data_IF_621865796792
#
_entry.id   IF_621865796792
#
_cell.length_a   1.000
_cell.length_b   1.000
_cell.length_c   1.000
_cell.angle_alpha   90.00
_cell.angle_beta   90.00
_cell.angle_gamma   90.00
#
_symmetry.space_group_name_H-M   'P 1'
#
loop_
_entity.id
_entity.type
_entity.pdbx_description
1 polymer ?
#
# COMPACT_ATOMS: atom_id res chain seq x y z
N UNK A 1 -8.91 -22.83 9.63
CA UNK A 1 -9.15 -20.90 9.20
C UNK A 1 -9.24 -20.46 8.01
N UNK A 2 -10.20 -20.07 7.76
CA UNK A 2 -10.55 -19.80 6.63
C UNK A 2 -10.31 -18.21 6.17
N UNK A 3 -10.22 -17.42 4.99
CA UNK A 3 -11.39 -16.23 4.34
C UNK A 3 -12.48 -16.59 4.45
N UNK A 4 -13.48 -15.79 4.69
CA UNK A 4 -14.85 -16.16 4.05
C UNK A 4 -15.23 -16.60 3.08
N UNK A 5 -15.98 -17.64 3.06
CA UNK A 5 -16.26 -18.51 1.92
C UNK A 5 -17.36 -18.56 1.64
N UNK A 6 -18.38 -19.02 0.70
CA UNK A 6 -19.90 -19.15 0.55
C UNK A 6 -20.18 -20.48 0.68
N UNK A 7 -19.51 -21.12 0.87
CA UNK A 7 -19.83 -22.41 1.22
C UNK A 7 -19.33 -23.54 2.70
N UNK A 8 -18.92 -22.79 3.63
CA UNK A 8 -19.08 -23.09 4.86
C UNK A 8 -19.02 -24.65 5.49
N UNK A 9 -20.47 -24.29 5.42
CA UNK A 9 -21.76 -25.48 5.75
C UNK A 9 -20.77 -26.60 5.00
N UNK A 10 -20.73 -26.66 3.87
CA UNK A 10 -20.50 -27.94 3.01
C UNK A 10 -19.72 -28.62 3.92
N UNK A 11 -18.66 -27.04 3.55
CA UNK A 11 -16.82 -28.04 3.73
C UNK A 11 -17.33 -28.64 5.85
N UNK A 12 -17.95 -27.57 6.90
CA UNK A 12 -17.86 -28.25 8.00
C UNK A 12 -18.82 -29.53 8.14
N UNK A 13 -19.44 -29.46 7.31
CA UNK A 13 -20.52 -31.00 7.14
C UNK A 13 -19.54 -32.16 6.91
N UNK A 14 -18.71 -32.23 5.66
CA UNK A 14 -17.85 -32.35 5.17
C UNK A 14 -16.34 -33.20 6.07
N UNK A 15 -16.19 -32.47 6.43
CA UNK A 15 -15.05 -32.46 7.85
C UNK A 15 -15.66 -32.82 8.80
N UNK A 16 -17.27 -32.97 9.33
CA UNK A 16 -17.26 -33.33 10.74
C UNK A 16 -16.93 -32.02 11.74
N UNK A 17 -17.10 -31.27 11.31
CA UNK A 17 -16.50 -29.64 12.34
C UNK A 17 -17.59 -28.70 12.47
N UNK A 18 -17.13 -28.08 13.90
CA UNK A 18 -18.25 -27.05 14.27
C UNK A 18 -18.03 -25.75 13.59
N UNK A 19 -18.51 -25.37 12.61
CA UNK A 19 -18.35 -23.57 12.04
C UNK A 19 -18.72 -22.77 13.07
N UNK A 20 -17.99 -22.02 12.95
CA UNK A 20 -17.86 -20.67 13.54
C UNK A 20 -17.67 -18.99 12.39
N UNK A 21 -18.57 -18.46 11.98
CA UNK A 21 -18.29 -17.27 11.62
C UNK A 21 -18.17 -15.91 12.03
N UNK A 22 -17.44 -15.25 11.62
CA UNK A 22 -17.43 -14.09 12.57
C UNK A 22 -16.99 -12.70 11.36
N UNK A 23 -17.54 -11.50 11.07
CA UNK A 23 -16.78 -10.22 11.00
C UNK A 23 -16.22 -9.62 11.67
N UNK A 24 -15.57 -9.75 12.53
CA UNK A 24 -15.13 -8.82 13.18
C UNK A 24 -13.93 -8.48 12.61
N UNK A 25 -13.57 -7.18 12.63
CA UNK A 25 -12.44 -6.71 12.18
C UNK A 25 -11.67 -5.37 13.51
N UNK A 26 -10.77 -5.63 13.95
CA UNK A 26 -10.12 -4.70 14.99
C UNK A 26 -9.64 -3.00 14.20
N UNK A 27 -9.31 -3.30 13.07
CA UNK A 27 -9.63 -1.72 12.58
C UNK A 27 -10.73 -1.97 11.22
N UNK A 28 -11.43 -0.99 11.58
CA UNK A 28 -12.45 -1.00 10.43
C UNK A 28 -11.49 -0.32 9.12
N UNK A 29 -12.22 -1.00 8.24
CA UNK A 29 -11.53 -1.17 6.89
C UNK A 29 -12.57 0.25 5.73
N UNK A 30 -12.06 1.00 5.29
CA UNK A 30 -12.55 2.13 4.71
C UNK A 30 -12.33 1.61 3.08
N UNK A 31 -13.63 1.57 2.40
CA UNK A 31 -13.12 0.66 1.02
C UNK A 31 -13.73 1.93 0.26
N UNK A 32 -12.70 2.40 -1.00
CA UNK A 32 -12.96 3.64 -1.85
C UNK A 32 -12.31 3.61 -3.29
N UNK A 33 -13.52 3.87 -4.10
CA UNK A 33 -12.84 3.81 -5.77
C UNK A 33 -12.57 5.69 -6.17
N UNK A 34 -10.82 5.30 -6.30
CA UNK A 34 -11.03 6.98 -7.14
C UNK A 34 -11.44 7.06 -8.84
N UNK A 35 -12.22 8.04 -8.61
CA UNK A 35 -12.88 8.77 -9.89
C UNK A 35 -12.11 10.06 -10.19
N UNK A 36 -11.29 10.25 -11.36
CA UNK A 36 -10.59 11.86 -11.35
C UNK A 36 -9.61 12.30 -9.81
N UNK A 37 -10.11 13.01 -9.19
CA UNK A 37 -9.76 13.44 -7.73
C UNK A 37 -10.57 12.91 -6.76
N UNK A 38 -11.32 12.24 -6.63
CA UNK A 38 -12.57 12.11 -5.70
C UNK A 38 -12.74 10.68 -5.45
N UNK A 39 -12.38 10.31 -3.89
CA UNK A 39 -12.90 8.76 -3.34
C UNK A 39 -14.12 8.80 -3.49
N UNK A 40 -14.84 7.90 -4.24
CA UNK A 40 -16.29 7.46 -3.73
C UNK A 40 -16.47 5.98 -3.03
N UNK A 41 -17.83 5.87 -2.27
CA UNK A 41 -17.93 4.86 -1.79
C UNK A 41 -18.28 3.96 -3.25
N UNK A 42 -17.75 2.65 -2.53
CA UNK A 42 -17.74 1.11 -3.36
C UNK A 42 -18.99 1.11 -4.16
N UNK A 43 -20.30 0.91 -2.83
CA UNK A 43 -20.92 0.71 -3.19
C UNK A 43 -21.61 1.58 -3.77
N UNK A 44 -22.23 2.56 -3.61
CA UNK A 44 -23.15 4.03 -3.92
C UNK A 44 -22.80 4.51 -5.08
N UNK A 45 -21.18 4.67 -5.13
CA UNK A 45 -20.34 5.56 -5.97
C UNK A 45 -20.81 7.05 -5.38
N UNK A 46 -21.13 7.23 -4.30
CA UNK A 46 -21.51 8.76 -3.80
C UNK A 46 -20.07 9.85 -3.35
N UNK A 47 -19.64 10.28 -3.58
CA UNK A 47 -18.70 10.82 -3.23
C UNK A 47 -18.34 11.30 -1.66
N UNK A 48 -16.86 10.55 -1.46
CA UNK A 48 -16.80 10.41 0.04
C UNK A 48 -15.64 11.65 0.27
N UNK A 49 -14.86 11.90 -0.31
CA UNK A 49 -13.32 12.71 0.04
C UNK A 49 -12.84 12.84 -0.77
N UNK A 50 -12.18 14.41 -1.30
CA UNK A 50 -11.24 14.57 -2.53
C UNK A 50 -9.76 14.22 -1.72
N UNK A 51 -9.02 13.71 -3.01
CA UNK A 51 -7.68 13.42 -2.65
C UNK A 51 -7.00 14.89 -2.35
N UNK A 52 -5.61 14.87 -1.66
CA UNK A 52 -5.18 16.20 -0.94
C UNK A 52 -4.54 16.87 -2.18
N UNK A 53 -4.84 18.03 -2.80
CA UNK A 53 -4.26 18.67 -3.41
C UNK A 53 -2.69 19.50 -3.31
N UNK A 54 -2.35 19.29 -2.16
CA UNK A 54 -0.49 18.98 -1.51
C UNK A 54 0.10 18.98 -2.83
N UNK A 55 -0.19 17.59 -2.76
CA UNK A 55 0.58 16.14 -4.22
C UNK A 55 0.25 16.43 -4.85
N UNK A 56 -0.40 16.78 -5.87
CA UNK A 56 -0.87 17.37 -6.75
C UNK A 56 0.07 17.43 -8.00
N UNK A 57 0.39 16.31 -9.20
CA UNK A 57 1.31 15.93 -10.11
C UNK A 57 0.23 16.00 -11.31
N UNK A 58 1.31 16.75 -12.65
CA UNK A 58 0.44 16.37 -13.83
C UNK A 58 0.56 15.54 -14.61
N UNK A 59 2.18 14.64 -14.36
CA UNK A 59 2.51 13.67 -15.08
C UNK A 59 1.96 12.17 -13.84
N UNK A 60 0.98 12.25 -13.04
CA UNK A 60 0.50 10.74 -12.55
C UNK A 60 -1.07 10.67 -12.80
N UNK A 61 -1.26 10.19 -13.83
CA UNK A 61 -2.94 10.08 -14.35
C UNK A 61 -3.34 8.92 -13.85
N UNK A 62 -2.79 8.36 -13.01
CA UNK A 62 -3.59 7.19 -11.63
C UNK A 62 -3.85 7.45 -10.50
N UNK A 63 -2.78 9.18 -10.16
CA UNK A 63 -2.76 9.37 -8.59
C UNK A 63 -2.21 8.53 -7.82
N UNK A 64 -1.22 7.23 -8.12
CA UNK A 64 -0.82 6.65 -7.27
C UNK A 64 0.73 7.36 -6.44
N UNK A 65 1.12 8.19 -7.28
CA UNK A 65 2.20 8.80 -6.33
C UNK A 65 1.51 9.48 -5.51
N UNK A 66 0.20 10.73 -6.08
CA UNK A 66 -0.33 11.36 -5.13
C UNK A 66 -1.07 10.93 -3.68
N UNK A 67 -1.69 9.49 -3.70
CA UNK A 67 -2.05 8.82 -2.87
C UNK A 67 -0.79 8.30 -2.36
N UNK A 68 0.41 7.70 -2.46
CA UNK A 68 1.29 7.51 -2.08
C UNK A 68 1.62 8.44 -0.74
N UNK A 69 2.56 9.80 -1.52
CA UNK A 69 2.38 11.16 -0.73
C UNK A 69 1.73 11.42 0.19
N UNK A 70 0.15 11.49 -0.03
CA UNK A 70 -0.86 11.49 1.12
C UNK A 70 -0.55 10.23 2.26
N UNK A 71 -0.57 9.28 1.87
CA UNK A 71 -0.38 8.25 3.29
C UNK A 71 0.97 8.46 3.55
N UNK A 72 2.37 8.79 3.06
CA UNK A 72 3.31 9.14 3.48
C UNK A 72 3.42 10.27 4.65
N UNK A 73 3.09 11.03 4.04
CA UNK A 73 2.91 12.54 4.82
C UNK A 73 2.09 12.44 6.17
N UNK A 74 1.30 11.45 6.21
CA UNK A 74 0.85 10.93 7.90
C UNK A 74 1.48 9.78 8.51
N UNK A 75 2.73 9.37 8.33
CA UNK A 75 3.04 8.36 8.64
C UNK A 75 3.05 7.11 8.81
N UNK A 76 2.05 6.55 7.49
CA UNK A 76 1.51 5.55 7.10
C UNK A 76 2.59 4.56 5.87
N UNK A 77 2.26 3.63 5.91
CA UNK A 77 2.95 2.40 5.03
C UNK A 77 1.51 2.22 4.12
N UNK A 78 2.22 1.97 2.69
CA UNK A 78 1.39 1.87 1.41
C UNK A 78 2.03 0.38 0.65
N UNK A 79 0.57 -0.39 0.43
CA UNK A 79 0.95 -1.61 -0.09
C UNK A 79 0.29 -1.50 -1.56
N UNK A 80 1.09 -1.48 -2.71
CA UNK A 80 0.12 -1.45 -4.12
C UNK A 80 0.44 -2.91 -4.52
N UNK A 81 -1.03 -3.01 -5.29
CA UNK A 81 -1.22 -4.12 -5.92
C UNK A 81 -1.34 -3.97 -7.58
N UNK A 82 -0.74 -4.75 -8.44
CA UNK A 82 -0.45 -4.42 -9.75
C UNK A 82 -0.60 -5.88 -10.47
N UNK A 83 -1.10 -5.70 -11.87
CA UNK A 83 -1.43 -7.14 -12.40
C UNK A 83 -0.60 -7.65 -13.19
N UNK A 84 0.53 -7.53 -13.18
CA UNK A 84 1.64 -7.79 -13.80
C UNK A 84 2.82 -7.60 -13.19
N UNK A 85 3.72 -8.54 -13.21
CA UNK A 85 5.55 -8.21 -12.71
C UNK A 85 5.94 -7.09 -13.62
N UNK A 86 5.76 -6.84 -14.72
CA UNK A 86 6.63 -5.13 -15.20
C UNK A 86 5.75 -4.42 -14.52
N UNK A 87 4.68 -4.67 -14.45
CA UNK A 87 3.96 -3.42 -14.07
C UNK A 87 3.92 -3.07 -12.73
N UNK A 88 4.10 -3.80 -11.50
CA UNK A 88 4.97 -4.28 -10.50
C UNK A 88 6.32 -3.24 -10.29
N UNK A 89 7.36 -3.93 -11.23
CA UNK A 89 8.88 -2.92 -11.15
C UNK A 89 8.43 -1.95 -11.87
N UNK A 90 7.41 -1.44 -12.90
CA UNK A 90 7.24 0.29 -13.37
C UNK A 90 6.89 0.92 -12.43
N UNK A 91 5.91 0.29 -11.70
CA UNK A 91 5.18 1.47 -10.79
C UNK A 91 6.02 2.55 -9.61
N UNK A 92 7.41 0.89 -9.13
CA UNK A 92 8.25 0.85 -8.17
C UNK A 92 8.80 2.06 -8.85
N UNK A 93 9.48 2.12 -9.67
CA UNK A 93 10.66 2.44 -10.21
C UNK A 93 10.05 4.32 -10.56
N UNK A 94 9.06 4.02 -10.87
CA UNK A 94 7.87 5.72 -11.02
C UNK A 94 7.98 6.51 -9.84
N UNK A 95 7.58 5.57 -8.34
CA UNK A 95 7.53 6.44 -7.18
C UNK A 95 8.85 6.70 -6.71
N UNK A 96 9.40 5.46 -6.64
CA UNK A 96 11.27 6.09 -6.30
C UNK A 96 11.90 7.12 -6.53
N UNK A 97 11.39 7.29 -8.21
CA UNK A 97 11.89 8.24 -8.73
C UNK A 97 11.68 9.78 -8.30
N UNK A 98 10.20 10.00 -8.61
CA UNK A 98 9.39 10.87 -7.53
C UNK A 98 10.07 11.12 -6.24
N UNK A 99 10.08 10.19 -5.30
CA UNK A 99 10.72 10.20 -4.00
C UNK A 99 11.98 10.71 -3.83
N UNK A 100 12.90 10.61 -5.25
CA UNK A 100 14.25 10.79 -5.50
C UNK A 100 14.35 12.25 -5.55
N UNK A 101 13.54 13.16 -7.16
CA UNK A 101 13.37 14.18 -7.06
C UNK A 101 13.24 15.04 -6.22
N UNK A 102 12.41 14.70 -4.92
CA UNK A 102 12.30 15.25 -3.65
C UNK A 102 12.99 15.27 -2.91
N UNK A 103 13.72 13.83 -2.50
CA UNK A 103 14.73 14.05 -2.07
C UNK A 103 15.95 15.10 -1.97
N UNK A 104 16.52 15.14 -3.41
CA UNK A 104 17.21 16.48 -3.85
C UNK A 104 17.18 17.89 -3.89
N UNK A 105 15.84 17.76 -3.91
CA UNK A 105 15.52 19.32 -3.53
C UNK A 105 15.35 19.41 -1.85
N UNK A 106 16.61 20.20 -1.38
CA UNK A 106 16.83 20.97 -0.21
C UNK A 106 15.86 19.86 0.78
N UNK A 107 16.54 18.66 1.27
CA UNK A 107 15.30 17.63 2.03
C UNK A 107 14.89 17.56 3.46
N UNK A 108 13.92 18.52 2.46
CA UNK A 108 12.81 19.17 4.14
C UNK A 108 13.29 18.07 5.77
N UNK A 109 13.08 18.36 6.28
CA UNK A 109 12.80 17.67 7.96
C UNK A 109 11.85 16.18 8.03
N UNK A 110 11.00 16.90 7.76
CA UNK A 110 10.02 16.04 6.82
C UNK A 110 10.10 14.81 6.26
N UNK A 111 10.70 15.38 5.11
CA UNK A 111 11.03 14.15 4.22
C UNK A 111 11.99 13.02 5.04
N UNK A 112 12.81 13.58 5.60
CA UNK A 112 13.55 12.47 6.51
C UNK A 112 13.35 11.46 7.41
N UNK A 113 12.33 12.40 8.17
CA UNK A 113 11.34 11.61 9.30
C UNK A 113 10.51 10.51 8.30
N UNK A 114 10.00 10.73 7.37
CA UNK A 114 8.66 10.63 6.68
C UNK A 114 9.22 9.10 5.78
N UNK A 115 11.05 9.08 5.37
CA UNK A 115 11.10 8.19 5.31
C UNK A 115 12.16 7.22 5.95
N UNK A 116 12.27 7.30 7.26
CA UNK A 116 13.14 7.31 8.23
C UNK A 116 14.55 6.83 7.53
N UNK A 117 15.13 8.02 6.51
CA UNK A 117 16.54 7.43 6.11
C UNK A 117 17.44 7.19 6.49
N UNK A 118 17.82 7.36 8.37
CA UNK A 118 18.99 6.74 9.24
C UNK A 118 18.59 5.12 8.47
N UNK A 119 17.24 4.04 9.22
CA UNK A 119 16.85 3.13 9.01
C UNK A 119 17.34 2.69 7.97
N UNK A 120 16.87 3.33 6.75
CA UNK A 120 17.32 3.05 5.18
C UNK A 120 18.80 2.63 4.86
N UNK A 121 19.52 3.70 5.34
CA UNK A 121 20.75 3.21 4.92
C UNK A 121 21.59 2.08 5.82
N UNK A 122 20.91 1.76 6.38
CA UNK A 122 21.34 0.45 6.98
C UNK A 122 21.01 -0.23 6.35
N UNK A 123 19.05 -0.44 6.21
CA UNK A 123 18.84 -1.64 5.70
C UNK A 123 19.19 -1.87 3.99
N UNK A 124 20.19 -0.59 3.26
CA UNK A 124 20.09 -1.02 1.87
C UNK A 124 21.45 -1.93 2.20
N UNK A 125 22.47 -1.64 3.22
CA UNK A 125 23.42 -2.36 3.36
C UNK A 125 23.12 -3.62 3.86
N UNK A 126 22.38 -4.19 4.32
CA UNK A 126 22.06 -4.94 4.92
C UNK A 126 21.05 -6.19 3.93
N UNK A 127 20.55 -5.04 3.03
CA UNK A 127 19.67 -5.83 1.61
C UNK A 127 21.03 -6.69 1.19
N UNK A 128 21.42 -5.80 0.47
CA UNK A 128 22.97 -5.98 -0.30
C UNK A 128 23.68 -7.01 0.07
N UNK A 129 24.20 -6.99 1.41
CA UNK A 129 25.12 -8.23 2.01
C UNK A 129 24.15 -9.41 2.11
N UNK A 130 22.62 -9.49 2.18
CA UNK A 130 22.20 -10.83 2.54
C UNK A 130 21.43 -11.60 1.19
N UNK A 131 21.03 -10.73 0.16
CA UNK A 131 20.71 -11.07 -0.99
C UNK A 131 21.80 -11.52 -2.09
N UNK A 132 23.13 -10.43 -2.11
CA UNK A 132 24.03 -9.93 -3.47
C UNK A 132 23.12 -9.86 -4.42
N UNK A 133 22.02 -9.22 -4.26
CA UNK A 133 21.25 -8.74 -5.50
C UNK A 133 21.87 -7.98 -6.76
N UNK A 134 21.52 -8.30 -7.95
CA UNK A 134 21.89 -8.05 -9.09
C UNK A 134 20.29 -7.23 -9.89
N UNK A 135 19.13 -6.81 -9.28
CA UNK A 135 18.56 -6.28 -9.80
C UNK A 135 18.67 -4.88 -9.78
N UNK A 136 19.12 -4.35 -10.65
CA UNK A 136 19.20 -2.87 -10.71
C UNK A 136 18.08 -1.86 -10.21
N UNK A 137 16.54 -2.18 -10.88
CA UNK A 137 15.44 -2.27 -9.97
C UNK A 137 15.50 -1.81 -8.91
N UNK A 138 15.47 -2.97 -7.84
CA UNK A 138 15.61 -3.23 -6.21
C UNK A 138 16.77 -2.24 -6.01
N UNK A 139 17.78 -2.10 -6.86
CA UNK A 139 19.13 -1.37 -6.13
C UNK A 139 18.79 0.32 -6.28
N UNK A 140 17.80 0.31 -7.42
CA UNK A 140 17.60 2.02 -7.44
C UNK A 140 16.51 1.93 -6.16
N UNK A 141 15.17 1.35 -6.15
CA UNK A 141 14.21 1.67 -5.45
C UNK A 141 14.42 1.41 -3.32
N UNK A 142 15.01 0.70 -3.46
CA UNK A 142 15.15 0.50 -1.73
C UNK A 142 15.81 1.62 -1.16
N UNK A 143 16.37 2.54 -1.90
CA UNK A 143 17.32 3.65 -1.27
C UNK A 143 16.08 4.76 -0.78
N UNK A 144 15.16 4.47 -1.84
CA UNK A 144 14.02 5.54 -1.34
C UNK A 144 12.95 5.10 -0.20
N UNK A 145 12.90 3.81 0.38
CA UNK A 145 12.22 3.07 0.96
C UNK A 145 11.14 2.98 0.23
N UNK A 146 11.15 2.41 -1.21
CA UNK A 146 10.07 1.55 -2.14
C UNK A 146 10.94 -0.04 -2.43
N UNK A 147 9.97 -0.56 -2.50
CA UNK A 147 10.55 -1.94 -3.42
C UNK A 147 9.39 -2.36 -3.77
N UNK A 148 10.02 -4.03 -4.51
CA UNK A 148 8.71 -4.47 -5.51
C UNK A 148 8.89 -5.95 -5.10
N UNK A 149 7.71 -6.60 -5.20
CA UNK A 149 7.43 -7.96 -4.84
C UNK A 149 6.60 -8.48 -5.48
N UNK A 150 7.21 -9.63 -6.05
CA UNK A 150 7.05 -10.92 -7.53
C UNK A 150 7.49 -12.43 -7.22
N UNK A 151 6.64 -13.45 -7.54
CA UNK A 151 7.41 -14.32 -7.91
C UNK A 151 9.05 -14.56 -8.80
N UNK A 152 9.19 -13.51 -9.21
CA UNK A 152 10.69 -12.98 -10.24
C UNK A 152 12.04 -13.42 -9.82
N UNK A 153 11.53 -12.92 -8.13
CA UNK A 153 12.18 -12.29 -7.02
C UNK A 153 13.14 -13.60 -6.46
N UNK A 154 14.20 -13.80 -5.63
CA UNK A 154 15.08 -15.05 -5.11
C UNK A 154 14.53 -15.35 -4.34
N UNK A 155 14.43 -16.15 -3.00
CA UNK A 155 13.93 -16.00 -2.01
C UNK A 155 14.32 -15.05 -0.89
N UNK A 156 15.69 -15.49 -0.91
CA UNK A 156 16.90 -14.16 -0.16
C UNK A 156 15.58 -12.90 -0.67
N UNK A 157 15.93 -12.09 -1.28
CA UNK A 157 15.18 -10.83 -1.90
C UNK A 157 13.93 -10.39 -1.18
N UNK A 158 12.86 -12.06 -1.46
CA UNK A 158 11.48 -11.73 -1.34
C UNK A 158 11.73 -11.39 0.37
N UNK A 159 12.32 -12.31 1.20
CA UNK A 159 12.21 -12.33 2.94
C UNK A 159 12.89 -10.60 3.12
N UNK A 160 14.14 -10.78 2.75
CA UNK A 160 14.72 -9.34 3.06
C UNK A 160 13.60 -7.69 2.87
N UNK A 161 12.79 -8.18 1.47
CA UNK A 161 11.96 -7.18 1.50
C UNK A 161 10.95 -7.03 2.27
N UNK A 162 10.43 -8.07 2.52
CA UNK A 162 9.42 -8.49 3.77
C UNK A 162 9.54 -7.89 4.83
N UNK A 163 10.74 -8.35 4.96
CA UNK A 163 11.16 -7.75 6.75
C UNK A 163 11.55 -6.40 7.29
N UNK A 164 11.92 -5.88 5.80
CA UNK A 164 12.04 -4.51 5.61
C UNK A 164 10.79 -3.94 5.47
N UNK A 165 9.47 -4.02 5.13
CA UNK A 165 8.72 -3.62 4.88
C UNK A 165 7.88 -3.78 6.67
N UNK A 166 7.98 -5.09 6.79
CA UNK A 166 7.25 -5.09 8.00
C UNK A 166 7.86 -4.20 9.53
N UNK A 167 9.24 -4.23 9.43
CA UNK A 167 10.10 -3.23 9.97
C UNK A 167 9.56 -1.47 10.39
N UNK A 168 8.66 -1.44 8.62
CA UNK A 168 8.38 -0.16 8.18
C UNK A 168 9.52 0.58 8.41
N UNK A 169 10.63 0.23 7.54
CA UNK A 169 11.82 0.56 6.78
C UNK A 169 11.56 1.10 5.27
N UNK A 170 11.02 -0.29 4.99
CA UNK A 170 10.73 0.43 3.52
C UNK A 170 8.74 0.77 3.83
N UNK A 171 8.41 1.98 3.19
CA UNK A 171 7.54 2.63 3.18
C UNK A 171 6.34 2.16 2.12
N UNK A 172 6.71 1.53 1.10
CA UNK A 172 6.14 1.63 0.18
C UNK A 172 6.17 0.31 -0.81
N UNK A 173 5.25 -0.57 -0.61
CA UNK A 173 5.50 -2.07 -1.43
C UNK A 173 4.41 -2.02 -2.46
N UNK A 174 4.75 -2.91 -3.66
CA UNK A 174 4.62 -2.83 -4.87
C UNK A 174 4.21 -3.98 -5.08
N UNK A 175 3.43 -4.50 -5.71
CA UNK A 175 3.20 -6.33 -5.62
C UNK A 175 2.09 -6.59 -7.01
N UNK A 176 2.64 -7.98 -7.16
CA UNK A 176 1.63 -8.79 -7.96
C UNK A 176 0.31 -9.37 -7.07
N UNK A 177 -0.63 -9.54 -7.49
CA UNK A 177 -1.76 -10.24 -6.60
C UNK A 177 -1.12 -11.15 -6.11
N UNK A 178 -0.45 -12.41 -6.58
CA UNK A 178 -0.23 -13.65 -5.56
C UNK A 178 0.19 -13.27 -4.22
N UNK A 179 0.77 -12.02 -4.16
CA UNK A 179 1.57 -12.04 -2.79
C UNK A 179 0.30 -11.92 -1.84
N UNK A 180 -1.21 -11.73 -2.59
CA UNK A 180 -2.54 -11.84 -1.46
C UNK A 180 -2.57 -13.21 -0.83
N UNK A 181 -1.68 -14.00 -1.37
CA UNK A 181 -1.86 -15.36 -0.83
C UNK A 181 -0.50 -16.02 -0.28
N UNK A 182 -0.02 -15.76 1.19
CA UNK A 182 0.91 -16.45 1.77
C UNK A 182 1.92 -15.69 2.70
N UNK A 183 1.74 -14.39 3.20
CA UNK A 183 2.57 -14.01 3.69
C UNK A 183 1.76 -12.84 4.17
N UNK A 184 2.05 -12.27 5.26
CA UNK A 184 1.79 -11.44 6.63
C UNK A 184 1.80 -10.13 6.32
N UNK A 185 1.62 -9.33 5.82
CA UNK A 185 2.40 -7.82 5.10
C UNK A 185 0.93 -7.04 5.40
N UNK A 186 0.46 -6.55 6.71
CA UNK A 186 -0.36 -5.41 6.94
C UNK A 186 0.05 -4.12 6.36
N UNK A 187 -0.61 -3.19 5.50
CA UNK A 187 0.04 -1.64 5.73
C UNK A 187 -1.41 -0.68 5.61
N UNK A 188 -1.05 0.29 6.39
CA UNK A 188 -2.29 1.75 6.45
C UNK A 188 -3.18 1.90 5.15
N UNK A 189 -2.36 1.49 4.12
CA UNK A 189 -3.08 2.02 2.78
C UNK A 189 -3.19 0.84 2.17
N UNK A 190 -3.79 0.41 1.58
CA UNK A 190 -3.67 -0.68 0.26
C UNK A 190 -4.26 0.06 -0.95
N UNK A 191 -3.90 0.22 -2.31
CA UNK A 191 -4.02 0.42 -3.39
C UNK A 191 -3.72 -0.16 -4.30
N UNK A 192 -5.50 -0.55 -4.77
CA UNK A 192 -4.92 -1.68 -5.91
C UNK A 192 -5.50 -0.76 -7.80
N UNK A 193 -4.18 -1.01 -8.15
CA UNK A 193 -4.18 -0.52 -9.48
C UNK A 193 -4.80 -1.55 -10.53
N UNK A 194 -5.92 -1.91 -10.39
CA UNK A 194 -7.40 -2.99 -11.07
C UNK A 194 -6.98 -2.79 -12.60
N UNK A 195 -6.85 -4.46 -13.25
CA UNK A 195 -6.86 -4.24 -14.78
C UNK A 195 -8.53 -4.94 -14.57
N UNK A 196 -9.41 -4.28 -15.60
CA UNK A 196 -11.02 -4.46 -15.34
C UNK A 196 -10.96 -5.55 -16.33
N UNK A 197 -10.25 -6.39 -17.29
CA UNK A 197 -10.63 -7.14 -18.65
C UNK A 197 -9.51 -7.73 -18.97
N UNK A 198 -9.64 -8.76 -19.65
CA UNK A 198 -8.68 -9.54 -19.89
C UNK A 198 -7.69 -10.88 -19.00
N UNK A 199 -6.95 -11.52 -18.69
CA UNK A 199 -6.79 -12.91 -18.19
C UNK A 199 -6.48 -12.42 -16.81
N UNK A 200 -5.70 -11.20 -16.48
CA UNK A 200 -5.60 -10.99 -15.43
C UNK A 200 -6.70 -9.75 -14.95
N UNK A 201 -7.58 -9.97 -14.96
CA UNK A 201 -8.82 -9.27 -14.59
C UNK A 201 -9.34 -9.35 -13.01
N UNK A 202 -9.57 -8.15 -12.36
CA UNK A 202 -9.64 -8.03 -10.68
C UNK A 202 -10.46 -9.26 -10.71
N UNK A 203 -10.17 -10.39 -9.74
CA UNK A 203 -11.55 -10.68 -9.62
C UNK A 203 -12.15 -10.69 -7.87
N UNK A 204 -13.45 -10.93 -7.76
CA UNK A 204 -14.13 -10.71 -6.14
C UNK A 204 -12.90 -11.25 -5.09
N UNK A 205 -12.60 -12.81 -5.32
CA UNK A 205 -11.75 -13.65 -4.39
C UNK A 205 -10.31 -12.13 -4.24
N UNK A 206 -9.52 -12.35 -5.49
CA UNK A 206 -8.23 -11.28 -5.25
C UNK A 206 -8.86 -10.12 -4.55
N UNK A 207 -9.73 -9.36 -5.10
CA UNK A 207 -10.39 -8.05 -4.22
C UNK A 207 -10.06 -8.34 -2.66
N UNK A 208 -10.54 -9.00 -2.30
CA UNK A 208 -11.12 -9.38 -0.92
C UNK A 208 -9.79 -9.87 -0.44
N UNK A 209 -8.94 -10.20 -0.52
CA UNK A 209 -7.82 -10.80 -0.20
C UNK A 209 -6.74 -9.47 -0.07
N UNK A 210 -6.95 -8.80 -1.26
CA UNK A 210 -6.12 -7.49 -1.42
C UNK A 210 -6.22 -6.20 -0.09
N UNK A 211 -7.67 -6.28 -0.20
CA UNK A 211 -8.08 -5.32 1.07
C UNK A 211 -8.38 -5.70 1.92
N UNK A 212 -8.23 -6.94 2.64
CA UNK A 212 -7.65 -7.46 3.60
C UNK A 212 -6.32 -7.27 4.62
N UNK A 213 -5.35 -6.49 3.52
CA UNK A 213 -3.94 -6.44 4.11
C UNK A 213 -4.39 -4.82 4.63
N UNK A 214 -5.04 -3.97 3.90
CA UNK A 214 -5.40 -2.56 4.91
C UNK A 214 -5.54 -2.91 6.37
N UNK A 215 -4.98 -1.35 6.99
CA UNK A 215 -5.47 -1.55 8.41
C UNK A 215 -4.51 -2.32 9.60
N UNK A 216 -3.23 -1.47 10.02
CA UNK A 216 -2.55 -2.31 11.36
C UNK A 216 -2.95 -1.96 12.73
N UNK A 217 -2.81 -3.23 13.29
CA UNK A 217 -3.83 -3.33 14.53
C UNK A 217 -2.47 -2.97 15.45
N UNK A 218 -3.11 -1.17 15.90
CA UNK A 218 -1.79 -0.78 16.90
C UNK A 218 -1.05 0.85 16.45
N UNK A 219 -1.45 1.23 15.33
CA UNK A 219 -0.92 2.47 14.96
C UNK A 219 -2.49 3.37 14.61
N UNK A 220 -3.92 3.01 14.10
CA UNK A 220 -4.64 3.85 13.58
C UNK A 220 -5.50 4.35 14.35
N UNK A 221 -4.89 5.31 15.30
CA UNK A 221 -6.00 6.16 16.33
C UNK A 221 -6.17 7.46 15.17
N UNK A 222 -7.26 7.14 13.97
CA UNK A 222 -7.27 8.97 13.11
C UNK A 222 -7.83 9.92 14.00
N UNK A 223 -6.85 10.69 14.47
CA UNK A 223 -7.73 11.69 15.28
C UNK A 223 -8.07 12.75 14.01
N UNK A 224 -9.07 12.96 13.62
CA UNK A 224 -9.85 13.24 13.07
C UNK A 224 -9.73 14.55 12.46
N UNK A 225 -9.26 14.93 11.46
CA UNK A 225 -8.76 16.23 10.38
C UNK A 225 -9.99 16.64 10.12
N UNK A 226 -11.42 16.93 10.92
CA UNK A 226 -12.50 18.09 10.69
C UNK A 226 -12.14 18.68 9.69
N UNK A 227 -12.80 19.37 8.72
CA UNK A 227 -12.41 20.96 7.90
C UNK A 227 -12.67 21.81 9.10
N UNK A 228 -10.93 22.21 8.63
CA UNK A 228 -11.09 23.86 9.38
C UNK A 228 -10.86 25.07 8.44
N UNK A 229 -11.86 25.58 8.63
CA UNK A 229 -12.65 26.45 7.77
C UNK A 229 -13.57 26.80 9.11
N UNK A 230 -13.04 27.90 9.56
CA UNK A 230 -13.74 28.86 10.52
C UNK A 230 -13.39 30.12 10.35
N UNK A 231 -13.34 30.82 8.98
CA UNK A 231 -13.13 32.35 8.77
C UNK A 231 -13.31 33.21 10.50
N UNK A 232 -12.14 34.22 10.14
CA UNK A 232 -11.92 35.06 10.81
C UNK A 232 -13.34 36.12 10.57
N UNK A 233 -14.13 35.95 11.44
CA UNK A 233 -15.07 37.18 11.55
C UNK A 233 -14.79 38.22 12.54
N UNK A 234 -14.45 38.92 12.14
CA UNK A 234 -13.56 40.53 12.73
C UNK A 234 -15.68 40.92 12.32
N UNK A 235 -16.06 41.47 13.47
CA UNK A 235 -16.80 42.67 13.77
C UNK A 235 -17.32 42.83 15.47
N UNK A 236 -16.96 43.88 15.65
CA UNK A 236 -17.50 44.64 16.72
C UNK A 236 -17.29 44.66 18.23
#
# INVERSE_FOLDING_TARGET
MSATISNLAEIADWLKAHQFETHFRPVELEEGILIGKTICDVQTLLPLRSISSRFELPADPERIIQLCMESLSLGDSVLIFCSSKAETEKVATVVSNHLRELLSEEPQQDFNHMLKIDALSFFVEYFQNETQSSDEILLTTIPTGVAFHHAGLTMEEREAVEDGFRAGVLRILVATSTLSSGVNLPAQRVIIKAQLSGPSALTNIAYRQMVGRAGRLGQSSKEDFGPVDKAKTSAR
#
